data_IF_057315328166
#
_entry.id   IF_057315328166
#
_cell.length_a   1.000
_cell.length_b   1.000
_cell.length_c   1.000
_cell.angle_alpha   90.00
_cell.angle_beta   90.00
_cell.angle_gamma   90.00
#
_symmetry.space_group_name_H-M   'P 1'
#
loop_
_entity.id
_entity.type
_entity.pdbx_description
1 polymer ?
#
# COMPACT_ATOMS: atom_id res chain seq x y z
N UNK A 1 -2.11 14.25 47.11
CA UNK A 1 -2.47 13.05 45.88
C UNK A 1 -1.89 12.17 45.89
N UNK A 2 -2.41 10.88 45.57
CA UNK A 2 -1.81 9.63 46.08
C UNK A 2 -1.15 8.61 44.78
N UNK A 3 -0.11 9.06 44.69
CA UNK A 3 0.60 8.36 43.25
C UNK A 3 0.10 6.75 43.19
N UNK A 4 -0.73 6.80 41.91
CA UNK A 4 -0.57 5.23 40.74
C UNK A 4 0.22 4.60 40.65
N UNK A 5 0.31 3.54 41.27
CA UNK A 5 1.36 2.61 40.93
C UNK A 5 0.96 2.06 39.46
N UNK A 6 1.97 1.71 38.81
CA UNK A 6 2.34 1.13 37.38
C UNK A 6 2.12 -0.29 37.58
N UNK A 7 1.24 -1.02 36.85
CA UNK A 7 1.23 -2.29 37.03
C UNK A 7 2.14 -2.80 36.10
N UNK A 8 2.89 -3.81 36.91
CA UNK A 8 3.75 -4.48 35.61
C UNK A 8 3.45 -5.60 34.91
N UNK A 9 2.75 -5.80 33.89
CA UNK A 9 2.50 -6.78 32.93
C UNK A 9 3.60 -7.95 33.31
N UNK A 10 3.35 -9.22 33.94
CA UNK A 10 4.00 -9.87 33.95
C UNK A 10 4.46 -10.89 32.45
N UNK A 11 5.59 -11.03 32.12
CA UNK A 11 5.56 -11.68 31.02
C UNK A 11 5.57 -13.46 31.01
N UNK A 12 4.80 -14.08 30.39
CA UNK A 12 4.16 -15.12 30.89
C UNK A 12 5.40 -15.64 29.85
N UNK A 13 6.45 -16.78 30.49
CA UNK A 13 6.77 -17.47 30.21
C UNK A 13 6.64 -19.09 29.37
N UNK A 14 6.67 -18.79 28.19
CA UNK A 14 6.31 -20.18 27.23
C UNK A 14 7.16 -21.46 27.79
N UNK A 15 6.60 -22.62 27.93
CA UNK A 15 7.82 -23.87 28.25
C UNK A 15 8.33 -23.54 26.93
N UNK A 16 9.92 -24.18 27.22
CA UNK A 16 11.19 -24.09 26.30
C UNK A 16 10.40 -25.57 25.03
N UNK A 17 9.91 -25.03 23.68
CA UNK A 17 9.44 -26.18 23.37
C UNK A 17 11.04 -26.79 22.60
N UNK A 18 10.71 -27.96 22.51
CA UNK A 18 12.31 -29.01 22.53
C UNK A 18 12.34 -28.88 20.85
N UNK A 19 12.29 -28.21 19.75
CA UNK A 19 12.44 -27.45 18.51
C UNK A 19 13.83 -27.12 17.81
N UNK A 20 13.99 -28.07 17.62
CA UNK A 20 15.78 -27.85 16.91
C UNK A 20 15.38 -26.19 15.97
N UNK A 21 16.08 -25.26 16.60
CA UNK A 21 16.12 -24.02 15.65
C UNK A 21 17.35 -24.51 14.36
N UNK A 22 16.30 -23.81 13.61
CA UNK A 22 17.09 -24.06 11.76
C UNK A 22 18.01 -22.44 12.34
N UNK A 23 17.89 -21.85 13.11
CA UNK A 23 18.98 -20.51 13.45
C UNK A 23 19.42 -20.92 14.70
N UNK A 24 21.16 -21.20 14.52
CA UNK A 24 21.89 -21.52 15.55
C UNK A 24 22.99 -20.57 15.90
N UNK A 25 24.09 -20.48 16.93
CA UNK A 25 24.75 -19.75 16.88
C UNK A 25 26.05 -19.83 16.06
N UNK A 26 25.86 -21.33 15.38
CA UNK A 26 27.19 -21.20 14.18
C UNK A 26 26.42 -20.97 13.16
N UNK A 27 25.02 -20.29 12.81
CA UNK A 27 24.60 -19.48 11.45
C UNK A 27 24.67 -18.24 11.61
N UNK A 28 24.73 -17.68 12.62
CA UNK A 28 25.14 -16.43 13.16
C UNK A 28 26.78 -16.08 12.91
N UNK A 29 27.68 -17.08 13.46
CA UNK A 29 29.01 -16.95 13.02
C UNK A 29 29.40 -17.14 11.81
N UNK A 30 28.76 -18.18 10.83
CA UNK A 30 28.72 -18.03 9.17
C UNK A 30 28.25 -16.90 9.22
N UNK A 31 27.46 -16.33 9.23
CA UNK A 31 27.20 -15.06 8.56
C UNK A 31 27.78 -14.25 8.93
N UNK A 32 28.35 -14.23 10.03
CA UNK A 32 29.90 -13.09 10.48
C UNK A 32 31.09 -13.39 9.29
N UNK A 33 31.86 -14.17 9.41
CA UNK A 33 32.49 -14.76 8.82
C UNK A 33 31.89 -14.16 7.03
N UNK A 34 30.90 -14.68 6.51
CA UNK A 34 30.32 -14.21 5.40
C UNK A 34 30.30 -12.85 5.14
N UNK A 35 30.58 -12.11 5.86
CA UNK A 35 29.92 -10.27 6.15
C UNK A 35 31.82 -9.87 5.95
N UNK A 36 32.49 -10.30 6.44
CA UNK A 36 33.84 -9.73 7.15
C UNK A 36 34.97 -10.78 5.64
N UNK A 37 34.44 -11.87 4.66
CA UNK A 37 35.46 -12.01 4.12
C UNK A 37 35.22 -11.24 2.78
N UNK A 38 36.71 -11.13 2.22
CA UNK A 38 36.69 -10.66 0.76
C UNK A 38 36.97 -11.11 0.03
N UNK A 39 37.05 -12.48 0.06
CA UNK A 39 37.21 -13.99 -0.69
C UNK A 39 36.06 -14.14 -0.99
N UNK A 40 35.74 -14.64 -2.62
CA UNK A 40 34.57 -14.78 -3.21
C UNK A 40 34.19 -16.52 -3.29
N UNK A 41 35.20 -17.21 -3.08
CA UNK A 41 35.25 -18.58 -3.19
C UNK A 41 35.00 -18.94 -1.80
N UNK A 42 35.45 -18.29 -0.63
CA UNK A 42 35.02 -18.46 0.93
C UNK A 42 33.64 -18.41 1.06
N UNK A 43 33.25 -17.16 0.72
CA UNK A 43 31.85 -16.73 0.71
C UNK A 43 31.09 -17.59 0.18
N UNK A 44 30.59 -18.16 -1.00
CA UNK A 44 30.17 -19.18 -1.69
C UNK A 44 29.73 -20.74 -0.98
N UNK A 45 30.84 -20.61 -0.79
CA UNK A 45 30.76 -22.20 0.12
C UNK A 45 30.44 -22.32 1.92
N UNK A 46 30.45 -20.66 2.78
CA UNK A 46 30.01 -20.67 3.75
C UNK A 46 28.54 -20.47 3.54
N UNK A 47 28.23 -19.47 2.59
CA UNK A 47 26.80 -19.59 2.31
C UNK A 47 26.00 -21.35 1.75
N UNK A 48 25.98 -21.53 0.94
CA UNK A 48 25.60 -22.67 0.63
C UNK A 48 25.65 -23.95 1.69
N UNK A 49 26.40 -24.13 2.43
CA UNK A 49 26.56 -24.52 3.41
C UNK A 49 25.66 -24.54 4.92
N UNK A 50 26.18 -23.27 5.22
CA UNK A 50 25.53 -22.82 6.78
C UNK A 50 24.57 -22.14 6.88
N UNK A 51 24.50 -21.11 5.57
CA UNK A 51 23.66 -20.36 5.58
C UNK A 51 22.32 -20.45 5.05
N UNK A 52 21.97 -20.69 3.48
CA UNK A 52 21.35 -21.20 2.77
C UNK A 52 20.35 -22.11 3.72
N UNK A 53 20.58 -23.01 4.11
CA UNK A 53 19.36 -23.89 4.42
C UNK A 53 18.62 -23.54 6.11
N UNK A 54 19.52 -22.22 6.74
CA UNK A 54 18.81 -21.60 7.62
C UNK A 54 17.69 -20.66 7.25
N UNK A 55 17.98 -20.00 5.62
CA UNK A 55 17.14 -18.97 5.21
C UNK A 55 16.34 -19.56 4.65
N UNK A 56 16.34 -20.71 3.75
CA UNK A 56 15.38 -21.21 3.49
C UNK A 56 14.31 -21.81 4.61
N UNK A 57 14.50 -22.68 5.68
CA UNK A 57 13.69 -22.80 6.32
C UNK A 57 13.23 -22.05 7.15
N UNK A 58 13.71 -20.45 7.07
CA UNK A 58 13.19 -19.37 7.97
C UNK A 58 11.92 -18.63 6.87
N UNK A 59 12.00 -18.68 5.56
CA UNK A 59 11.36 -18.29 4.29
C UNK A 59 10.16 -19.37 4.73
N UNK A 60 10.09 -20.34 4.59
CA UNK A 60 9.09 -21.93 4.47
C UNK A 60 8.50 -21.38 5.63
N UNK A 61 8.44 -21.43 6.93
CA UNK A 61 8.12 -21.26 8.53
C UNK A 61 7.43 -19.95 7.96
N UNK A 62 8.05 -18.84 7.92
CA UNK A 62 7.09 -17.76 7.56
C UNK A 62 5.99 -17.81 6.53
N UNK A 63 5.96 -18.53 5.87
CA UNK A 63 5.40 -18.49 4.60
C UNK A 63 4.15 -19.20 4.92
N UNK A 64 4.17 -20.46 5.60
CA UNK A 64 2.95 -21.22 5.85
C UNK A 64 2.46 -20.82 7.52
N UNK A 65 2.94 -20.06 8.37
CA UNK A 65 2.70 -19.79 9.37
C UNK A 65 1.61 -18.41 9.11
N UNK A 66 2.18 -17.61 8.29
CA UNK A 66 1.35 -15.98 8.40
C UNK A 66 0.55 -16.29 7.02
N UNK A 67 0.15 -17.76 6.63
CA UNK A 67 -0.50 -18.48 5.78
C UNK A 67 -0.62 -17.36 3.95
N UNK A 68 0.64 -17.28 3.26
CA UNK A 68 1.18 -16.39 2.63
C UNK A 68 0.84 -17.97 1.10
N UNK A 69 1.26 -18.63 1.37
CA UNK A 69 0.87 -20.37 0.87
C UNK A 69 -0.53 -19.79 0.00
N UNK A 70 -1.59 -19.21 0.99
CA UNK A 70 -3.19 -18.80 0.33
C UNK A 70 -3.48 -18.07 -1.24
N UNK A 71 -2.34 -17.11 -0.44
CA UNK A 71 -2.43 -16.29 -1.98
C UNK A 71 -1.55 -16.28 -3.09
N UNK A 72 -0.83 -17.42 -3.19
CA UNK A 72 0.44 -17.64 -4.08
C UNK A 72 -0.04 -19.09 -4.09
N UNK A 73 -0.35 -19.63 -5.66
CA UNK A 73 -0.30 -20.71 -6.28
C UNK A 73 1.11 -21.54 -6.56
N UNK A 74 2.39 -20.84 -6.62
CA UNK A 74 3.76 -20.92 -6.58
C UNK A 74 4.29 -20.74 -5.12
N UNK A 75 4.45 -21.62 -4.44
CA UNK A 75 4.91 -21.98 -3.19
C UNK A 75 6.25 -21.53 -3.37
N UNK A 76 7.06 -22.63 -4.06
CA UNK A 76 8.23 -22.95 -4.25
C UNK A 76 8.96 -21.51 -5.00
N UNK A 77 8.29 -20.89 -6.06
CA UNK A 77 9.25 -19.97 -6.45
C UNK A 77 9.06 -18.44 -5.35
N UNK A 78 7.88 -18.43 -4.84
CA UNK A 78 7.78 -17.55 -3.93
C UNK A 78 8.62 -17.50 -2.73
N UNK A 79 9.31 -18.74 -2.24
CA UNK A 79 10.00 -19.19 -1.04
C UNK A 79 11.98 -18.73 -1.78
N UNK A 80 11.90 -18.91 -2.74
CA UNK A 80 13.26 -19.14 -3.61
C UNK A 80 13.22 -17.45 -3.68
N UNK A 81 12.62 -16.67 -4.29
CA UNK A 81 12.56 -15.44 -4.42
C UNK A 81 13.07 -14.79 -3.11
N UNK A 82 12.18 -15.28 -2.07
CA UNK A 82 12.41 -14.56 -0.99
C UNK A 82 13.95 -15.13 -0.17
N UNK A 83 14.22 -16.19 -0.43
CA UNK A 83 15.78 -16.68 -0.23
C UNK A 83 16.80 -15.38 -0.95
N UNK A 84 16.43 -15.24 -2.04
CA UNK A 84 17.43 -14.25 -3.36
C UNK A 84 17.60 -13.27 -2.76
N UNK A 85 16.30 -12.45 -1.69
CA UNK A 85 15.98 -11.29 -1.59
C UNK A 85 16.97 -11.30 0.18
N UNK A 86 16.74 -12.00 0.29
CA UNK A 86 17.69 -12.20 2.06
C UNK A 86 19.23 -12.44 1.74
N UNK A 87 19.77 -13.03 0.66
CA UNK A 87 20.94 -13.16 0.20
C UNK A 87 21.63 -11.45 -0.05
N UNK A 88 20.61 -11.37 -0.82
CA UNK A 88 21.05 -9.34 -1.79
C UNK A 88 21.38 -8.57 -0.44
N UNK A 89 20.41 -8.85 0.90
CA UNK A 89 20.29 -7.59 2.20
C UNK A 89 21.52 -8.52 3.25
N UNK A 90 22.10 -9.82 3.01
CA UNK A 90 23.10 -10.19 4.17
C UNK A 90 24.48 -9.78 4.04
N UNK A 91 24.61 -8.10 2.85
CA UNK A 91 25.48 -7.70 3.41
C UNK A 91 25.55 -6.57 4.43
N UNK A 92 24.18 -6.02 4.52
CA UNK A 92 23.71 -4.77 5.33
C UNK A 92 23.95 -4.99 6.35
N UNK A 93 23.63 -6.81 7.33
CA UNK A 93 23.81 -7.08 8.32
C UNK A 93 24.88 -6.54 8.78
N UNK A 94 24.86 -5.51 10.32
CA UNK A 94 26.02 -5.11 11.11
C UNK A 94 25.85 -5.74 12.43
N UNK A 95 26.69 -6.41 12.65
CA UNK A 95 26.63 -7.44 14.04
C UNK A 95 26.89 -6.47 15.32
N UNK A 96 27.30 -5.45 14.82
CA UNK A 96 27.48 -4.52 16.54
C UNK A 96 26.27 -3.62 16.87
N UNK A 97 25.69 -3.10 15.67
CA UNK A 97 23.65 -2.64 15.81
C UNK A 97 22.81 -3.49 16.50
N UNK A 98 23.32 -5.24 15.66
CA UNK A 98 21.87 -6.13 15.84
C UNK A 98 22.81 -7.47 16.87
N UNK A 99 22.38 -7.58 17.52
CA UNK A 99 22.63 -8.76 18.79
C UNK A 99 21.85 -9.98 18.12
N UNK A 100 21.26 -9.67 17.11
CA UNK A 100 20.84 -11.31 16.96
C UNK A 100 20.01 -11.44 15.40
N UNK A 101 20.63 -12.07 14.31
CA UNK A 101 20.89 -12.07 13.00
C UNK A 101 19.35 -12.64 12.78
N UNK A 102 19.21 -13.94 13.40
CA UNK A 102 17.50 -14.17 13.56
C UNK A 102 16.64 -13.29 13.20
N UNK A 103 16.96 -12.44 14.64
CA UNK A 103 15.88 -11.39 14.89
C UNK A 103 15.59 -10.31 13.25
N UNK A 104 16.65 -9.80 12.89
CA UNK A 104 16.87 -8.98 11.97
C UNK A 104 16.40 -9.69 10.18
N UNK A 105 16.54 -11.04 10.24
CA UNK A 105 16.13 -11.42 8.82
C UNK A 105 14.60 -11.84 8.31
N UNK A 106 13.97 -12.12 9.79
CA UNK A 106 12.62 -12.60 10.17
C UNK A 106 12.26 -10.66 9.83
N UNK A 107 12.69 -9.80 10.36
CA UNK A 107 11.99 -8.80 10.08
C UNK A 107 11.85 -8.21 8.38
N UNK A 108 13.25 -8.67 7.74
CA UNK A 108 13.22 -8.02 6.62
C UNK A 108 12.43 -9.70 5.58
N UNK A 109 12.64 -10.46 5.87
CA UNK A 109 11.95 -11.71 5.02
C UNK A 109 10.33 -11.60 5.09
N UNK A 110 9.58 -10.91 6.55
CA UNK A 110 8.50 -11.00 6.84
C UNK A 110 8.04 -9.56 5.44
N UNK A 111 8.69 -8.52 6.13
CA UNK A 111 8.43 -6.91 5.54
C UNK A 111 8.35 -7.41 3.72
N UNK A 112 9.18 -8.10 2.61
CA UNK A 112 9.33 -8.33 2.05
C UNK A 112 7.91 -9.03 1.36
N UNK A 113 7.87 -10.32 2.08
CA UNK A 113 6.42 -11.16 1.97
C UNK A 113 5.19 -10.73 2.52
N UNK A 114 5.37 -9.61 2.90
CA UNK A 114 3.97 -8.34 2.91
C UNK A 114 3.69 -7.69 1.52
N UNK A 115 5.00 -7.08 1.35
CA UNK A 115 4.82 -6.09 0.22
C UNK A 115 4.76 -6.78 -0.84
N UNK A 116 5.43 -8.34 -1.36
CA UNK A 116 4.50 -8.91 -2.73
C UNK A 116 3.34 -9.30 -2.25
N UNK A 117 3.15 -9.59 -1.46
CA UNK A 117 1.33 -10.24 -1.35
C UNK A 117 0.40 -8.89 -2.09
N UNK A 118 1.03 -7.43 -1.15
CA UNK A 118 0.26 -6.57 -1.66
C UNK A 118 0.67 -5.86 -3.12
N UNK A 119 1.64 -6.16 -3.57
CA UNK A 119 1.66 -6.23 -5.45
C UNK A 119 1.25 -7.15 -5.90
N UNK A 120 0.88 -8.23 -5.76
CA UNK A 120 0.22 -9.00 -6.75
C UNK A 120 -1.24 -8.97 -6.19
N UNK A 121 -1.79 -9.12 -4.72
CA UNK A 121 -3.41 -8.16 -4.88
C UNK A 121 -3.84 -7.02 -5.24
N UNK A 122 -2.81 -5.59 -5.54
CA UNK A 122 -2.43 -4.73 -6.49
C UNK A 122 -2.83 -4.96 -8.14
N UNK A 123 -1.83 -6.12 -8.32
CA UNK A 123 -1.96 -6.71 -9.73
C UNK A 123 -3.42 -6.96 -10.06
N UNK A 124 -3.77 -8.22 -9.52
CA UNK A 124 -5.24 -9.18 -9.60
C UNK A 124 -6.22 -8.07 -9.37
N UNK A 125 -6.11 -6.96 -8.56
CA UNK A 125 -7.07 -5.82 -8.44
C UNK A 125 -7.46 -5.06 -9.93
N UNK A 126 -6.23 -4.91 -10.56
CA UNK A 126 -6.20 -4.12 -11.67
C UNK A 126 -6.51 -4.62 -12.79
N UNK A 127 -5.81 -5.64 -13.01
CA UNK A 127 -5.65 -6.82 -14.42
C UNK A 127 -6.51 -8.12 -13.96
N UNK A 128 -7.71 -7.70 -14.97
CA UNK A 128 -8.50 -8.70 -15.17
C UNK A 128 -7.79 -9.63 -16.39
N UNK A 129 -8.18 -10.64 -16.29
CA UNK A 129 -7.47 -11.26 -17.47
C UNK A 129 -9.37 -11.85 -18.17
N UNK A 130 -9.53 -12.18 -19.97
CA UNK A 130 -10.49 -11.91 -20.70
C UNK A 130 -11.11 -12.87 -20.57
N UNK A 131 -10.20 -14.34 -20.61
CA UNK A 131 -10.65 -15.38 -20.31
C UNK A 131 -10.54 -16.15 -19.15
N UNK A 132 -10.60 -15.11 -18.03
CA UNK A 132 -10.91 -15.52 -16.15
C UNK A 132 -12.37 -15.60 -16.07
N UNK A 133 -13.06 -16.68 -15.56
CA UNK A 133 -13.98 -17.32 -15.55
C UNK A 133 -14.32 -16.91 -14.00
N UNK A 134 -13.36 -16.63 -12.96
CA UNK A 134 -14.21 -15.84 -11.94
C UNK A 134 -14.34 -14.56 -11.65
N UNK A 135 -14.64 -13.59 -12.94
CA UNK A 135 -14.64 -12.29 -13.36
C UNK A 135 -16.46 -12.43 -12.44
N UNK A 136 -16.19 -11.38 -11.83
CA UNK A 136 -17.89 -11.06 -11.49
C UNK A 136 -19.42 -10.73 -12.46
N UNK A 137 -19.99 -11.24 -12.83
CA UNK A 137 -21.33 -10.37 -13.85
C UNK A 137 -20.88 -9.51 -14.03
N UNK A 138 -21.09 -8.34 -13.25
CA UNK A 138 -20.57 -6.84 -13.46
C UNK A 138 -19.58 -6.69 -13.93
N UNK A 139 -18.18 -7.14 -13.70
CA UNK A 139 -17.01 -6.77 -14.53
C UNK A 139 -17.45 -7.38 -15.83
N UNK A 140 -18.02 -9.14 -16.06
CA UNK A 140 -18.37 -9.39 -17.76
C UNK A 140 -19.40 -7.83 -18.66
N UNK A 141 -20.26 -8.02 -17.79
CA UNK A 141 -20.89 -6.71 -18.16
C UNK A 141 -20.33 -5.26 -18.78
N UNK A 142 -19.46 -4.70 -18.07
CA UNK A 142 -18.41 -3.51 -17.88
C UNK A 142 -17.83 -3.84 -19.11
N UNK A 143 -17.15 -4.90 -19.18
CA UNK A 143 -15.90 -5.45 -20.40
C UNK A 143 -17.14 -5.54 -22.07
N UNK A 144 -18.04 -6.15 -21.97
CA UNK A 144 -18.86 -5.94 -23.36
C UNK A 144 -19.30 -4.22 -23.52
N UNK A 145 -19.88 -3.95 -22.49
CA UNK A 145 -20.49 -2.44 -22.82
C UNK A 145 -19.20 -1.65 -22.98
N UNK A 146 -17.63 -1.74 -22.72
CA UNK A 146 -16.67 -0.72 -23.23
C UNK A 146 -16.65 -1.07 -24.64
N UNK A 147 -17.31 -2.10 -25.32
CA UNK A 147 -17.09 -2.63 -26.51
C UNK A 147 -18.25 -1.54 -27.23
N UNK A 148 -19.30 -0.93 -26.69
CA UNK A 148 -20.62 -0.31 -27.18
C UNK A 148 -20.51 1.08 -27.13
N UNK A 149 -20.70 1.55 -28.35
CA UNK A 149 -20.94 3.19 -28.35
C UNK A 149 -22.11 3.65 -27.53
N UNK A 150 -21.93 4.44 -26.45
CA UNK A 150 -22.93 4.58 -25.66
C UNK A 150 -24.55 5.10 -25.92
N UNK A 151 -25.61 4.74 -25.84
CA UNK A 151 -26.76 5.24 -26.31
C UNK A 151 -26.43 6.87 -26.52
N UNK A 152 -27.10 7.36 -27.14
CA UNK A 152 -27.47 9.09 -27.16
C UNK A 152 -27.54 9.66 -25.74
N UNK A 153 -28.80 8.89 -25.65
CA UNK A 153 -29.45 9.17 -24.15
C UNK A 153 -28.43 9.52 -23.45
N UNK A 154 -27.77 8.04 -22.90
CA UNK A 154 -26.01 8.40 -21.97
C UNK A 154 -25.32 9.27 -22.03
N UNK A 155 -24.64 9.67 -23.02
CA UNK A 155 -23.94 10.43 -23.76
C UNK A 155 -24.16 11.74 -23.03
N UNK A 156 -25.90 12.29 -23.23
CA UNK A 156 -26.02 13.42 -23.25
C UNK A 156 -26.41 13.94 -21.39
N UNK A 157 -26.83 12.40 -20.88
CA UNK A 157 -26.49 12.86 -19.50
C UNK A 157 -25.26 12.68 -18.64
N UNK A 158 -24.09 11.85 -19.24
CA UNK A 158 -22.55 12.61 -19.14
C UNK A 158 -22.39 14.12 -19.50
N UNK A 159 -22.53 14.59 -20.22
CA UNK A 159 -22.15 15.64 -20.87
C UNK A 159 -23.30 16.73 -19.62
N UNK A 160 -24.70 16.45 -19.66
CA UNK A 160 -24.87 17.44 -18.63
C UNK A 160 -24.74 17.07 -17.10
N UNK A 161 -24.28 16.02 -17.02
CA UNK A 161 -23.56 15.76 -15.28
C UNK A 161 -22.18 16.30 -15.38
N UNK A 162 -21.52 16.56 -16.03
CA UNK A 162 -19.84 17.28 -16.19
C UNK A 162 -20.42 18.69 -16.33
N UNK A 163 -21.45 19.52 -16.87
CA UNK A 163 -21.80 20.85 -17.15
C UNK A 163 -22.05 21.34 -15.83
N UNK A 164 -22.97 20.38 -14.96
CA UNK A 164 -23.64 20.67 -14.00
C UNK A 164 -22.46 20.18 -12.37
N UNK A 165 -21.53 19.85 -12.84
CA UNK A 165 -20.26 19.44 -12.16
C UNK A 165 -19.79 20.87 -11.61
N UNK A 166 -19.05 21.66 -13.05
CA UNK A 166 -18.38 22.67 -13.19
C UNK A 166 -19.30 24.23 -13.00
N UNK A 167 -20.36 23.76 -13.22
CA UNK A 167 -21.38 24.92 -12.78
C UNK A 167 -21.27 24.75 -11.20
N UNK A 168 -21.73 23.69 -10.23
CA UNK A 168 -21.33 23.70 -9.26
C UNK A 168 -19.95 24.34 -8.54
N UNK A 169 -19.05 23.85 -8.98
CA UNK A 169 -17.68 24.17 -8.46
C UNK A 169 -16.99 25.53 -8.44
N UNK A 170 -18.20 26.11 -9.76
CA UNK A 170 -17.86 27.88 -9.94
C UNK A 170 -19.20 28.77 -8.89
N UNK A 171 -19.99 28.02 -8.30
CA UNK A 171 -20.76 28.19 -7.44
C UNK A 171 -20.29 28.10 -5.44
N UNK A 172 -19.87 27.36 -5.44
CA UNK A 172 -18.66 26.93 -4.42
C UNK A 172 -17.92 28.33 -4.07
N UNK A 173 -17.22 28.25 -5.47
CA UNK A 173 -16.17 29.48 -6.02
C UNK A 173 -16.77 30.99 -4.93
N UNK A 174 -17.79 31.07 -5.72
CA UNK A 174 -18.54 32.19 -5.57
C UNK A 174 -18.76 32.13 -4.24
N UNK A 175 -19.08 31.06 -2.87
CA UNK A 175 -19.69 31.19 -1.92
C UNK A 175 -18.41 30.66 -0.77
N UNK A 176 -17.03 30.91 -1.43
CA UNK A 176 -16.07 31.25 -0.73
C UNK A 176 -15.48 32.16 0.00
N UNK A 177 -15.32 32.92 1.20
CA UNK A 177 -15.52 33.88 1.83
C UNK A 177 -13.75 34.16 1.39
N UNK A 178 -12.95 33.59 2.19
CA UNK A 178 -11.43 33.68 2.58
C UNK A 178 -10.48 33.05 1.30
N UNK A 179 -9.63 33.88 1.17
CA UNK A 179 -8.97 33.87 -0.08
C UNK A 179 -8.11 32.25 -0.26
N UNK A 180 -7.67 31.75 1.17
CA UNK A 180 -7.86 30.44 1.26
C UNK A 180 -8.18 29.33 0.69
N UNK A 181 -9.69 29.84 1.03
CA UNK A 181 -10.57 29.11 0.10
C UNK A 181 -11.11 29.17 -0.88
N UNK A 182 -10.76 30.28 -1.60
CA UNK A 182 -10.69 30.69 -3.17
C UNK A 182 -9.42 30.23 -3.79
N UNK A 183 -8.44 29.85 -3.10
CA UNK A 183 -7.44 29.08 -3.38
C UNK A 183 -7.24 27.67 -3.83
N UNK A 184 -8.07 26.99 -2.55
CA UNK A 184 -8.37 25.54 -2.27
C UNK A 184 -9.45 25.08 -3.83
N UNK A 185 -10.21 25.92 -3.85
CA UNK A 185 -11.25 25.64 -4.96
C UNK A 185 -10.35 25.47 -6.24
N UNK A 186 -10.21 26.83 -6.25
CA UNK A 186 -9.26 27.01 -7.95
C UNK A 186 -8.45 25.64 -7.71
N UNK A 187 -7.89 25.24 -6.70
CA UNK A 187 -6.77 24.00 -6.55
C UNK A 187 -7.68 22.71 -7.70
N UNK A 188 -8.88 22.65 -7.00
CA UNK A 188 -9.82 21.93 -6.93
C UNK A 188 -10.18 21.68 -8.43
N UNK A 189 -10.64 22.86 -8.77
CA UNK A 189 -10.81 22.97 -10.48
C UNK A 189 -10.00 22.52 -11.17
N UNK A 190 -8.79 23.36 -10.89
CA UNK A 190 -7.70 22.20 -11.54
C UNK A 190 -7.02 21.45 -11.96
N UNK A 191 -7.46 20.63 -10.44
CA UNK A 191 -7.61 19.27 -10.75
C UNK A 191 -8.53 18.45 -11.45
N UNK A 192 -9.90 18.99 -11.81
CA UNK A 192 -10.63 18.33 -12.50
C UNK A 192 -10.63 18.64 -13.89
N UNK A 193 -10.27 19.55 -14.11
CA UNK A 193 -10.22 20.37 -15.95
C UNK A 193 -8.86 19.26 -16.45
N UNK A 194 -8.28 18.82 -15.50
CA UNK A 194 -6.80 18.41 -15.72
C UNK A 194 -6.74 16.94 -15.63
N UNK A 195 -8.19 16.04 -15.00
CA UNK A 195 -8.53 14.58 -14.53
C UNK A 195 -7.81 13.55 -15.05
N UNK A 196 -7.88 14.27 -16.87
CA UNK A 196 -7.56 12.81 -17.81
C UNK A 196 -5.70 12.83 -17.61
N UNK A 197 -5.15 13.81 -17.36
CA UNK A 197 -3.65 13.93 -17.33
C UNK A 197 -3.19 13.04 -16.07
N UNK A 198 -3.88 12.84 -15.22
CA UNK A 198 -3.58 12.48 -13.65
C UNK A 198 -2.77 11.06 -13.42
N UNK A 199 -1.87 10.73 -13.52
CA UNK A 199 -1.53 9.04 -13.23
C UNK A 199 -2.04 8.39 -11.68
N UNK A 200 -2.39 8.95 -11.13
CA UNK A 200 -2.74 8.78 -9.25
C UNK A 200 -4.11 9.39 -9.14
N UNK A 201 -5.47 8.51 -9.32
CA UNK A 201 -6.90 9.40 -8.64
C UNK A 201 -7.00 8.77 -7.24
N UNK A 202 -5.97 8.50 -6.82
CA UNK A 202 -6.03 8.33 -5.11
C UNK A 202 -6.65 9.25 -4.21
N UNK A 203 -6.98 8.94 -3.58
CA UNK A 203 -7.57 9.91 -2.25
C UNK A 203 -6.16 10.68 -1.57
N UNK A 204 -5.05 9.94 -1.61
CA UNK A 204 -3.80 10.32 -0.32
C UNK A 204 -3.34 11.31 -1.87
N UNK A 205 -3.22 10.50 -3.23
CA UNK A 205 -2.48 11.50 -3.78
C UNK A 205 -3.34 12.72 -4.40
N UNK A 206 -4.70 12.61 -4.77
CA UNK A 206 -5.07 14.03 -4.81
C UNK A 206 -5.32 14.88 -3.50
N UNK A 207 -4.80 14.49 -2.57
CA UNK A 207 -5.06 15.30 -1.62
C UNK A 207 -3.32 16.45 -1.22
N UNK A 208 -2.45 15.44 -1.80
CA UNK A 208 -1.24 16.03 -2.11
C UNK A 208 -1.49 17.38 -3.21
N UNK A 209 -1.79 16.94 -4.03
CA UNK A 209 -1.91 17.50 -5.76
C UNK A 209 -2.75 19.17 -5.04
N UNK A 210 -3.68 18.50 -4.62
CA UNK A 210 -4.32 20.25 -3.96
C UNK A 210 -3.34 21.04 -3.34
N UNK A 211 -2.69 20.13 -2.40
CA UNK A 211 -1.97 21.09 -1.55
C UNK A 211 -0.72 21.84 -2.41
N UNK A 212 -0.24 20.87 -3.07
CA UNK A 212 0.59 21.46 -4.39
C UNK A 212 0.36 22.36 -5.34
N UNK A 213 -1.14 22.64 -5.41
CA UNK A 213 -1.45 23.46 -6.40
C UNK A 213 -1.91 24.92 -5.52
N UNK A 214 -2.36 24.44 -4.50
CA UNK A 214 -2.93 25.79 -3.39
C UNK A 214 -1.96 26.39 -2.95
N UNK A 215 -0.71 25.58 -2.37
CA UNK A 215 0.30 25.98 -1.72
C UNK A 215 -0.26 26.41 0.04
N UNK A 216 -0.99 25.63 0.54
CA UNK A 216 -1.53 25.84 1.59
C UNK A 216 -1.06 24.54 2.94
N UNK A 217 -0.70 24.84 3.66
CA UNK A 217 -0.45 23.78 4.55
C UNK A 217 -1.42 22.92 5.25
N UNK A 218 -0.86 21.55 5.30
CA UNK A 218 -1.47 20.74 5.60
C UNK A 218 -3.30 20.84 6.75
N UNK A 219 -2.57 21.93 7.59
CA UNK A 219 -3.78 22.26 8.42
C UNK A 219 -4.65 23.20 7.92
N UNK A 220 -4.54 24.35 7.24
CA UNK A 220 -5.04 24.80 7.09
C UNK A 220 -6.13 24.82 5.65
N UNK A 221 -5.12 23.39 4.91
CA UNK A 221 -6.12 22.73 3.92
C UNK A 221 -7.08 21.69 4.08
N UNK A 222 -6.93 21.44 5.18
CA UNK A 222 -8.26 20.35 6.21
C UNK A 222 -8.88 21.53 6.51
N UNK A 223 -9.41 22.45 7.04
CA UNK A 223 -10.27 23.69 7.86
C UNK A 223 -11.03 23.86 6.47
N UNK A 224 -10.14 24.41 5.15
CA UNK A 224 -10.94 25.01 4.11
C UNK A 224 -11.66 23.79 3.40
N UNK A 225 -11.30 22.98 3.11
CA UNK A 225 -11.82 21.46 2.83
C UNK A 225 -13.63 21.21 3.86
N UNK A 226 -13.22 21.55 5.03
CA UNK A 226 -14.27 21.37 6.15
C UNK A 226 -15.12 22.10 5.78
N UNK A 227 -15.06 23.51 5.45
CA UNK A 227 -15.72 24.14 5.12
C UNK A 227 -16.31 24.19 3.91
N UNK A 228 -15.82 24.06 2.38
CA UNK A 228 -15.97 24.02 1.34
C UNK A 228 -17.55 22.72 1.26
N UNK A 229 -17.03 21.69 2.26
CA UNK A 229 -17.81 20.68 1.90
C UNK A 229 -18.78 21.08 3.03
N UNK A 230 -19.31 22.16 3.56
CA UNK A 230 -20.50 22.91 4.01
C UNK A 230 -21.09 23.23 3.09
N UNK A 231 -20.46 24.09 2.16
CA UNK A 231 -21.48 24.73 0.85
C UNK A 231 -21.86 23.44 0.00
N UNK A 232 -20.79 22.82 -0.78
CA UNK A 232 -21.41 21.30 -0.91
C UNK A 232 -22.67 21.00 -0.53
N UNK A 233 -22.82 20.60 0.67
CA UNK A 233 -23.47 19.94 0.97
C UNK A 233 -25.14 20.74 1.36
N UNK A 234 -24.87 21.60 0.93
CA UNK A 234 -26.15 22.82 0.91
C UNK A 234 -26.67 23.08 -0.62
N UNK A 235 -25.86 22.40 -1.68
CA UNK A 235 -26.09 22.72 -3.25
C UNK A 235 -26.67 21.76 -3.72
N UNK A 236 -25.60 20.46 -3.34
CA UNK A 236 -26.09 19.29 -3.59
C UNK A 236 -26.32 18.50 -2.78
N UNK A 237 -26.85 17.23 -3.24
CA UNK A 237 -28.06 16.38 -2.44
C UNK A 237 -29.57 15.70 -3.18
N UNK A 238 -30.03 15.56 -2.70
CA UNK A 238 -31.44 14.46 -3.26
C UNK A 238 -32.62 15.79 -3.17
N UNK A 239 -33.33 16.57 -3.73
CA UNK A 239 -33.76 17.16 -3.86
C UNK A 239 -33.81 18.73 -3.94
N UNK A 240 -32.26 19.09 -4.50
CA UNK A 240 -31.37 20.41 -4.21
C UNK A 240 -30.86 20.78 -5.56
N UNK A 241 -30.33 21.85 -5.58
CA UNK A 241 -29.71 22.38 -7.00
C UNK A 241 -29.32 21.52 -8.15
N UNK A 242 -28.71 20.88 -7.38
CA UNK A 242 -27.81 20.01 -8.57
C UNK A 242 -28.26 18.30 -7.72
N UNK A 243 -28.36 17.59 -8.22
CA UNK A 243 -28.44 16.03 -8.12
C UNK A 243 -27.79 15.50 -9.26
N UNK A 244 -26.34 15.34 -8.76
CA UNK A 244 -25.35 15.22 -10.23
C UNK A 244 -25.37 13.07 -9.73
N UNK A 245 -26.04 12.77 -8.98
CA UNK A 245 -25.70 11.44 -8.67
C UNK A 245 -26.86 10.62 -8.77
N UNK A 246 -27.77 11.03 -9.40
CA UNK A 246 -29.30 9.99 -9.95
C UNK A 246 -28.40 9.05 -10.63
#
# INVERSE_FOLDING_TARGET
>A
MPKVKKVIKRKIKRPPSGKKLYFTKDTQQAIKEYVQSDDQSFREQVYTKDIRPALEKLSENLIFVYGFHKQHPDIDTLKHNCVINLYENLHKFDHDRNKNAFSYFNVVAKNWLIIQSRKRKKRTDRLVYIEDDSLSIADRYAIEEYSICPSPEKSMVIEENIHDMKSLLLEIKNKAKNDQEKRCIDAIIQIYDNVDQLDYLNKRALFVYIRELSGLTSKQLSVCMSNLRKIYRNLAGPDKKYDIFM
#
